data_IF_210925487630
#
_entry.id   IF_210925487630
#
_cell.length_a   1.000
_cell.length_b   1.000
_cell.length_c   1.000
_cell.angle_alpha   90.00
_cell.angle_beta   90.00
_cell.angle_gamma   90.00
#
_symmetry.space_group_name_H-M   'P 1'
#
loop_
_entity.id
_entity.type
_entity.pdbx_description
1 polymer ?
#
# COMPACT_ATOMS: atom_id res chain seq x y z
N UNK A 1 7.58 12.20 1.42
CA UNK A 1 6.57 11.73 3.00
C UNK A 1 7.59 10.49 3.14
N UNK A 2 7.62 11.00 4.73
CA UNK A 2 8.06 10.01 5.60
C UNK A 2 6.80 9.27 6.41
N UNK A 3 7.02 8.13 6.55
CA UNK A 3 5.80 7.13 7.73
C UNK A 3 6.74 6.60 8.85
N UNK A 4 5.89 6.61 10.03
CA UNK A 4 6.55 6.53 11.61
C UNK A 4 5.00 6.19 11.96
N UNK A 5 5.89 4.49 11.95
CA UNK A 5 4.87 3.85 13.44
C UNK A 5 5.00 4.63 14.74
N UNK A 6 4.33 4.61 15.42
CA UNK A 6 3.88 5.66 16.72
C UNK A 6 3.02 4.72 17.59
N UNK A 7 3.13 4.89 18.86
CA UNK A 7 2.10 4.73 19.57
C UNK A 7 1.92 5.42 20.90
N UNK A 8 0.41 5.90 21.18
CA UNK A 8 0.42 6.38 22.17
C UNK A 8 -0.97 6.03 23.21
N UNK A 9 -1.14 5.98 24.61
CA UNK A 9 -2.06 5.89 25.62
C UNK A 9 -2.69 4.08 24.56
N UNK A 10 -1.44 3.53 24.73
CA UNK A 10 -1.96 1.95 23.72
C UNK A 10 -2.86 1.93 22.47
N UNK A 11 -2.15 2.83 21.76
CA UNK A 11 -3.11 3.39 20.43
C UNK A 11 -1.89 3.32 19.62
N UNK A 12 -1.97 2.24 18.60
CA UNK A 12 -0.71 2.09 17.50
C UNK A 12 -1.12 3.14 16.57
N UNK A 13 -0.39 3.67 15.52
CA UNK A 13 -1.10 4.74 14.58
C UNK A 13 0.50 5.26 13.57
N UNK A 14 0.07 5.27 12.39
CA UNK A 14 0.95 5.90 11.34
C UNK A 14 1.03 7.66 11.27
N UNK A 15 2.25 7.60 11.40
CA UNK A 15 2.42 9.41 11.29
C UNK A 15 3.07 9.36 10.16
N UNK A 16 2.38 10.53 9.06
CA UNK A 16 2.73 10.84 7.57
C UNK A 16 3.39 11.60 7.76
N UNK A 17 4.56 12.37 7.80
CA UNK A 17 5.15 13.35 7.52
C UNK A 17 5.04 13.84 5.53
N UNK A 18 4.34 15.08 5.67
CA UNK A 18 4.15 15.28 4.31
C UNK A 18 5.12 16.09 3.62
N UNK A 19 5.81 16.67 5.03
CA UNK A 19 7.18 17.82 4.21
C UNK A 19 6.17 19.30 3.84
N UNK A 20 6.71 20.41 3.97
CA UNK A 20 5.71 21.95 4.12
C UNK A 20 5.29 21.80 2.70
N UNK A 21 4.15 22.51 2.86
CA UNK A 21 3.38 22.70 2.25
C UNK A 21 3.49 23.82 1.68
N UNK A 22 4.67 24.43 0.83
CA UNK A 22 4.52 25.74 -0.06
C UNK A 22 3.48 26.01 -1.23
N UNK A 23 2.78 26.87 -1.11
CA UNK A 23 2.02 27.29 -1.62
C UNK A 23 2.54 28.37 -3.21
N UNK A 24 3.57 28.10 -3.62
CA UNK A 24 4.21 29.30 -4.49
C UNK A 24 3.42 29.78 -5.49
N UNK A 25 3.44 31.21 -5.35
CA UNK A 25 2.80 32.03 -6.27
C UNK A 25 2.41 31.54 -7.89
N UNK A 26 1.82 32.27 -8.61
CA UNK A 26 1.35 31.79 -9.89
C UNK A 26 2.50 31.46 -11.12
N UNK A 27 4.04 31.59 -10.84
CA UNK A 27 4.98 31.68 -11.73
C UNK A 27 5.79 30.57 -11.97
N UNK A 28 5.62 29.57 -11.18
CA UNK A 28 6.43 28.22 -11.47
C UNK A 28 5.06 27.03 -12.42
N UNK A 29 5.44 27.06 -13.21
CA UNK A 29 4.69 25.59 -13.88
C UNK A 29 4.48 24.62 -13.68
N UNK A 30 5.14 23.63 -12.79
CA UNK A 30 5.08 22.04 -12.42
C UNK A 30 5.03 21.31 -11.07
N UNK A 31 6.27 22.18 -10.39
CA UNK A 31 6.35 21.90 -8.94
C UNK A 31 5.45 21.84 -7.98
N UNK A 32 4.50 23.18 -7.74
CA UNK A 32 3.85 23.71 -6.95
C UNK A 32 2.18 22.66 -7.63
N UNK A 33 1.90 21.97 -8.53
CA UNK A 33 0.58 21.17 -8.65
C UNK A 33 0.79 19.90 -8.41
N UNK A 34 1.82 19.18 -8.40
CA UNK A 34 2.65 17.80 -7.52
C UNK A 34 2.39 18.12 -5.90
N UNK A 35 3.08 19.49 -5.47
CA UNK A 35 3.11 19.64 -3.62
C UNK A 35 1.70 19.54 -3.36
N UNK A 36 0.73 20.11 -3.98
CA UNK A 36 -0.72 20.44 -3.23
C UNK A 36 -0.93 19.27 -3.68
N UNK A 37 -0.69 18.37 -4.78
CA UNK A 37 -1.56 17.18 -5.06
C UNK A 37 -1.06 16.27 -3.85
N UNK A 38 0.12 16.29 -3.26
CA UNK A 38 0.47 15.23 -2.82
C UNK A 38 -0.14 15.64 -1.14
N UNK A 39 -0.47 16.43 -0.66
CA UNK A 39 -1.10 17.34 0.60
C UNK A 39 -2.44 16.86 0.47
N UNK A 40 -3.26 17.22 -0.82
CA UNK A 40 -4.47 16.43 -0.83
C UNK A 40 -4.60 15.17 -0.84
N UNK A 41 -4.12 14.55 -1.55
CA UNK A 41 -3.31 12.66 -1.28
C UNK A 41 -3.82 12.54 0.55
N UNK A 42 -2.56 13.15 1.18
CA UNK A 42 -2.37 12.59 2.73
C UNK A 42 -3.71 13.09 3.40
N UNK A 43 -4.05 14.31 2.77
CA UNK A 43 -5.55 14.41 3.74
C UNK A 43 -6.33 13.42 3.09
N UNK A 44 -6.76 13.26 2.02
CA UNK A 44 -7.89 11.85 2.41
C UNK A 44 -7.34 10.72 2.99
N UNK A 45 -5.89 10.49 2.58
CA UNK A 45 -5.63 8.91 3.68
C UNK A 45 -5.80 9.33 5.25
N UNK A 46 -5.48 10.12 5.46
CA UNK A 46 -5.94 10.80 7.08
C UNK A 46 -6.60 10.60 7.61
N UNK A 47 -6.87 9.86 8.92
CA UNK A 47 -7.80 9.80 9.74
C UNK A 47 -7.81 11.18 10.67
N UNK A 48 -7.03 11.72 10.83
CA UNK A 48 -6.85 12.72 12.01
C UNK A 48 -5.38 13.80 11.38
N UNK A 49 -5.84 14.83 11.13
CA UNK A 49 -4.70 15.81 10.56
C UNK A 49 -4.21 16.75 11.49
N UNK A 50 -2.94 16.66 11.87
CA UNK A 50 -2.59 17.76 12.56
C UNK A 50 -1.99 19.00 11.71
N UNK A 51 -2.40 19.80 12.03
CA UNK A 51 -2.13 21.28 11.09
C UNK A 51 -1.22 21.81 12.22
N UNK A 52 0.45 22.15 11.65
CA UNK A 52 1.23 23.08 12.60
C UNK A 52 1.27 24.31 11.32
N UNK A 53 1.46 25.54 12.44
CA UNK A 53 1.55 26.53 11.71
C UNK A 53 3.17 27.11 13.08
N UNK A 54 3.27 28.52 12.86
CA UNK A 54 4.49 29.01 13.56
C UNK A 54 3.75 30.10 14.14
N UNK A 55 3.96 30.13 15.98
CA UNK A 55 3.28 30.96 16.50
C UNK A 55 3.92 32.67 16.79
N UNK A 56 5.23 32.17 15.97
CA UNK A 56 6.11 33.71 16.28
C UNK A 56 5.98 34.47 14.90
N UNK A 57 5.46 33.49 13.96
CA UNK A 57 5.42 34.78 12.73
C UNK A 57 3.50 35.18 12.31
N UNK A 58 2.42 34.37 13.25
CA UNK A 58 1.12 34.48 13.12
C UNK A 58 0.86 33.94 12.12
N UNK A 59 -0.65 34.09 11.98
CA UNK A 59 -1.30 33.92 11.02
C UNK A 59 -0.79 34.14 9.26
N UNK A 60 -0.29 33.67 8.34
CA UNK A 60 -0.21 33.97 6.71
C UNK A 60 -1.06 33.61 6.08
N UNK A 61 -0.99 34.38 4.81
CA UNK A 61 -1.88 33.97 3.64
C UNK A 61 -2.22 32.46 3.55
N UNK A 62 -1.09 31.69 3.32
CA UNK A 62 -1.02 30.32 2.99
C UNK A 62 -1.71 29.37 4.08
N UNK A 63 -1.39 29.81 5.49
CA UNK A 63 -2.40 29.08 6.50
C UNK A 63 -3.79 29.37 5.70
N UNK A 64 -4.27 30.48 5.74
CA UNK A 64 -5.61 30.40 5.50
C UNK A 64 -5.97 29.54 4.42
N UNK A 65 -5.14 29.41 3.14
CA UNK A 65 -5.70 28.75 1.92
C UNK A 65 -6.04 27.25 1.98
N UNK A 66 -4.78 26.88 3.72
CA UNK A 66 -4.65 25.37 4.14
C UNK A 66 -5.85 25.03 4.78
N UNK A 67 -5.99 25.99 5.45
CA UNK A 67 -7.47 26.12 6.70
C UNK A 67 -8.71 26.04 5.63
N UNK A 68 -8.66 26.31 4.58
CA UNK A 68 -9.99 26.42 3.41
C UNK A 68 -9.98 25.04 3.20
N UNK A 69 -8.90 24.21 2.58
CA UNK A 69 -9.08 23.01 2.38
C UNK A 69 -9.66 21.86 3.34
N UNK A 70 -8.52 22.11 4.90
CA UNK A 70 -8.61 21.16 5.57
C UNK A 70 -10.06 21.29 6.29
N UNK A 71 -10.99 22.32 5.93
CA UNK A 71 -12.35 22.49 6.17
C UNK A 71 -13.23 21.89 5.29
N UNK A 72 -12.97 22.07 4.04
CA UNK A 72 -13.76 21.28 3.19
C UNK A 72 -13.34 19.88 2.84
N UNK A 73 -12.93 19.29 3.36
CA UNK A 73 -12.18 17.57 3.67
C UNK A 73 -13.53 17.00 4.78
N UNK A 74 -13.51 18.09 5.47
CA UNK A 74 -14.60 17.18 6.70
C UNK A 74 -13.74 16.18 7.45
N UNK A 75 -12.52 16.44 7.50
CA UNK A 75 -11.70 15.34 8.37
C UNK A 75 -11.54 16.37 9.87
N UNK A 76 -11.27 15.13 11.34
CA UNK A 76 -10.54 16.18 11.78
C UNK A 76 -9.80 16.96 12.11
N UNK A 77 -9.12 17.70 12.56
CA UNK A 77 -7.76 18.26 12.43
C UNK A 77 -7.80 19.08 13.94
N UNK A 78 -6.51 18.85 14.00
CA UNK A 78 -5.95 19.16 15.08
C UNK A 78 -4.94 20.57 14.89
N UNK A 79 -5.52 21.77 15.35
CA UNK A 79 -4.90 22.77 14.98
C UNK A 79 -3.39 23.31 15.65
N UNK A 80 -2.49 23.29 15.47
CA UNK A 80 -1.15 22.86 16.78
C UNK A 80 -0.15 24.55 16.17
N UNK A 81 -0.13 24.99 17.12
CA UNK A 81 0.62 26.45 17.49
C UNK A 81 2.05 26.19 17.81
N UNK A 82 3.07 25.88 17.06
CA UNK A 82 4.81 25.28 17.25
C UNK A 82 5.17 26.86 17.81
N UNK A 83 6.22 26.70 18.25
CA UNK A 83 7.18 27.66 18.58
C UNK A 83 6.93 28.41 20.04
N UNK A 84 5.70 28.29 20.98
CA UNK A 84 5.12 29.07 21.75
C UNK A 84 6.43 28.24 22.99
N UNK A 85 7.74 29.05 22.61
CA UNK A 85 9.09 28.80 23.85
C UNK A 85 8.79 29.07 25.04
N UNK A 86 7.98 29.76 25.75
CA UNK A 86 7.41 30.11 27.36
C UNK A 86 5.81 30.44 27.07
N UNK A 87 5.68 30.73 28.49
CA UNK A 87 4.11 31.31 28.85
C UNK A 87 3.44 32.55 28.59
N UNK A 88 4.82 33.42 28.03
CA UNK A 88 4.92 34.72 27.74
C UNK A 88 4.19 34.94 26.43
N UNK A 89 4.02 33.56 25.38
CA UNK A 89 3.73 33.38 24.53
C UNK A 89 2.32 32.63 23.89
N UNK A 90 1.69 32.57 25.05
CA UNK A 90 0.57 31.67 25.12
C UNK A 90 -0.32 32.83 24.27
N UNK A 91 -0.10 33.99 24.77
CA UNK A 91 -1.30 34.79 24.20
C UNK A 91 -1.54 34.80 22.55
N UNK A 92 -0.58 34.46 22.27
CA UNK A 92 -0.04 34.27 20.54
C UNK A 92 -0.99 32.95 19.97
N UNK A 93 -1.56 32.25 20.94
CA UNK A 93 -2.20 31.45 20.30
C UNK A 93 -3.71 31.64 19.71
N UNK A 94 -4.30 33.15 20.67
CA UNK A 94 -5.36 32.73 20.45
C UNK A 94 -5.87 33.79 19.06
N UNK A 95 -4.93 34.19 18.67
CA UNK A 95 -4.88 34.99 16.97
C UNK A 95 -5.62 33.49 16.16
N UNK A 96 -5.17 32.63 16.02
CA UNK A 96 -5.01 31.26 15.28
C UNK A 96 -6.86 30.54 14.90
N UNK A 97 -7.62 31.21 16.88
CA UNK A 97 -8.75 30.57 16.06
C UNK A 97 -9.82 31.33 15.10
N UNK A 98 -8.75 32.49 14.59
CA UNK A 98 -9.76 33.03 13.23
C UNK A 98 -9.52 31.99 11.73
N UNK A 99 -8.46 31.00 12.19
CA UNK A 99 -8.36 30.10 11.07
C UNK A 99 -9.78 28.83 10.89
N UNK A 100 -11.00 29.00 12.36
CA UNK A 100 -11.85 27.78 12.10
C UNK A 100 -11.79 26.95 11.98
N UNK A 101 -10.77 26.19 12.72
CA UNK A 101 -10.15 24.76 12.78
C UNK A 101 -10.50 23.85 14.26
N UNK A 102 -11.27 24.83 15.22
CA UNK A 102 -11.46 24.64 16.51
C UNK A 102 -10.07 25.15 17.54
N UNK A 103 -10.19 24.45 18.59
CA UNK A 103 -9.17 24.78 20.08
C UNK A 103 -7.76 24.83 19.11
N UNK A 104 -6.64 25.90 19.05
CA UNK A 104 -5.32 25.73 18.88
C UNK A 104 -4.45 25.14 19.88
N UNK A 105 -3.71 24.18 19.78
CA UNK A 105 -2.71 24.01 20.57
C UNK A 105 -1.50 24.26 20.40
N UNK A 106 -1.26 25.43 21.80
CA UNK A 106 0.65 25.71 21.50
C UNK A 106 1.41 24.60 22.15
N UNK A 107 2.39 24.25 21.47
CA UNK A 107 3.28 23.75 21.81
C UNK A 107 4.89 24.51 21.41
N UNK A 108 5.97 23.58 22.00
CA UNK A 108 7.15 24.16 21.90
C UNK A 108 7.73 22.64 20.90
N UNK A 109 7.97 22.26 19.91
CA UNK A 109 8.63 20.90 19.46
C UNK A 109 10.50 21.38 19.78
N UNK A 110 10.50 22.56 19.84
CA UNK A 110 12.28 22.63 20.27
C UNK A 110 12.49 22.04 21.81
N UNK A 111 11.43 22.72 22.54
CA UNK A 111 11.77 22.40 23.97
C UNK A 111 10.87 21.22 24.48
N UNK A 112 10.17 20.59 23.97
CA UNK A 112 9.38 19.54 24.47
C UNK A 112 8.02 19.80 25.23
N UNK A 113 7.82 20.97 24.76
CA UNK A 113 6.71 21.22 25.74
C UNK A 113 5.26 21.27 25.27
N UNK A 114 4.08 20.68 25.91
CA UNK A 114 2.98 20.39 25.63
C UNK A 114 3.05 19.12 24.53
N UNK A 115 3.74 18.12 24.20
CA UNK A 115 3.49 17.39 23.04
C UNK A 115 2.64 16.24 23.81
N UNK A 116 2.72 16.18 25.25
CA UNK A 116 1.88 15.07 25.60
C UNK A 116 0.11 15.37 25.49
N UNK A 117 -0.11 16.67 25.99
CA UNK A 117 -1.44 17.45 25.74
C UNK A 117 -2.08 16.95 24.64
N UNK A 118 -1.07 17.50 23.21
CA UNK A 118 -1.32 17.50 21.77
C UNK A 118 -1.52 15.80 21.43
N UNK A 119 -0.97 15.11 22.30
CA UNK A 119 -0.94 13.56 21.33
C UNK A 119 -2.19 12.89 21.85
N UNK A 120 -2.49 13.42 22.97
CA UNK A 120 -3.68 13.21 24.09
C UNK A 120 -5.14 13.62 23.45
N UNK A 121 -4.58 14.79 23.05
CA UNK A 121 -6.09 15.47 22.01
C UNK A 121 -6.10 14.50 20.67
N UNK A 122 -5.18 14.61 20.11
CA UNK A 122 -4.95 13.86 18.80
C UNK A 122 -5.82 12.34 19.06
N UNK A 123 -5.57 11.68 20.26
CA UNK A 123 -5.83 10.25 20.17
C UNK A 123 -7.56 10.45 20.43
N UNK A 124 -7.82 11.26 21.00
CA UNK A 124 -9.71 11.36 20.97
C UNK A 124 -10.21 11.57 19.83
N UNK A 125 -9.59 11.70 18.78
CA UNK A 125 -10.21 12.13 17.32
C UNK A 125 -10.00 11.20 16.40
N UNK A 126 -9.04 10.00 17.10
CA UNK A 126 -8.76 8.64 16.47
C UNK A 126 -10.69 8.04 16.46
N UNK A 127 -10.58 6.77 14.95
CA UNK A 127 -11.84 6.79 15.32
C UNK A 127 -11.92 5.35 16.27
N UNK A 128 -13.39 4.99 16.89
CA UNK A 128 -12.97 4.05 17.69
C UNK A 128 -11.93 3.15 17.37
N UNK A 129 -11.56 2.05 18.18
CA UNK A 129 -10.70 0.88 17.81
C UNK A 129 -12.20 -0.11 17.34
N UNK A 130 -12.12 -0.38 16.21
CA UNK A 130 -12.86 -1.25 15.81
C UNK A 130 -11.93 -2.50 15.83
N UNK A 131 -12.93 -3.22 16.55
CA UNK A 131 -12.70 -4.72 16.38
C UNK A 131 -12.69 -5.22 15.12
N UNK A 132 -11.10 -4.93 14.55
CA UNK A 132 -10.75 -5.45 13.52
C UNK A 132 -10.89 -6.70 13.71
N UNK A 133 -11.92 -7.31 13.50
CA UNK A 133 -12.76 -8.56 12.96
C UNK A 133 -12.05 -8.84 11.81
N UNK A 134 -11.09 -8.47 11.14
CA UNK A 134 -10.45 -9.04 10.57
C UNK A 134 -9.97 -10.96 10.80
N UNK A 135 -11.01 -11.76 10.85
CA UNK A 135 -10.60 -12.82 11.66
C UNK A 135 -9.09 -13.14 10.97
N UNK A 136 -8.20 -13.72 11.83
CA UNK A 136 -7.01 -14.38 11.14
C UNK A 136 -6.81 -15.02 9.81
N UNK A 137 -7.86 -15.27 9.56
CA UNK A 137 -8.12 -16.12 8.12
C UNK A 137 -8.83 -15.30 6.57
N UNK A 138 -9.02 -13.66 7.00
CA UNK A 138 -9.22 -13.20 6.12
C UNK A 138 -7.96 -12.58 5.07
N UNK A 139 -8.23 -13.17 3.60
CA UNK A 139 -6.65 -12.63 2.89
C UNK A 139 -7.27 -11.10 2.44
N UNK A 140 -5.97 -10.50 2.39
CA UNK A 140 -5.92 -9.21 1.68
C UNK A 140 -5.15 -8.88 0.44
N UNK A 141 -6.19 -8.33 -0.65
CA UNK A 141 -5.37 -8.14 -2.12
C UNK A 141 -5.73 -7.14 -2.50
N UNK A 142 -5.01 -7.01 -2.63
CA UNK A 142 -4.45 -5.72 -4.03
C UNK A 142 -4.08 -6.05 -5.63
N UNK A 143 -4.75 -5.46 -6.26
CA UNK A 143 -4.36 -5.30 -7.43
C UNK A 143 -3.85 -3.89 -8.07
N UNK A 144 -2.77 -4.60 -9.02
CA UNK A 144 -1.98 -3.91 -9.20
C UNK A 144 -1.62 -3.94 -10.85
N UNK A 145 -1.02 -2.95 -11.45
CA UNK A 145 -0.41 -3.36 -12.78
C UNK A 145 -0.86 -1.64 -13.69
N UNK A 146 -0.37 -1.11 -14.89
CA UNK A 146 -0.01 -0.49 -15.28
C UNK A 146 -1.59 0.08 -16.04
N UNK A 147 -1.75 1.34 -16.64
CA UNK A 147 -3.11 1.94 -16.83
C UNK A 147 -3.24 1.22 -18.03
N UNK A 148 -4.41 0.95 -18.23
CA UNK A 148 -5.52 0.36 -19.22
C UNK A 148 -5.47 -1.48 -19.51
N UNK A 149 -4.80 -1.76 -18.57
CA UNK A 149 -4.31 -3.44 -18.70
C UNK A 149 -5.76 -4.25 -18.11
N UNK A 150 -6.74 -3.53 -17.58
CA UNK A 150 -8.02 -4.26 -17.59
C UNK A 150 -8.45 -4.58 -15.88
N UNK A 151 -7.62 -3.65 -14.94
CA UNK A 151 -7.48 -3.98 -13.30
C UNK A 151 -9.22 -3.95 -12.79
N UNK A 152 -9.54 -2.72 -13.12
CA UNK A 152 -11.33 -1.96 -12.97
C UNK A 152 -12.32 -3.24 -13.64
N UNK A 153 -11.99 -3.53 -14.70
CA UNK A 153 -12.52 -4.70 -15.26
C UNK A 153 -12.68 -5.86 -14.50
N UNK A 154 -11.08 -6.81 -14.32
CA UNK A 154 -11.17 -7.34 -13.86
C UNK A 154 -11.71 -8.09 -12.39
N UNK A 155 -11.27 -6.58 -11.44
CA UNK A 155 -12.30 -6.56 -10.36
C UNK A 155 -13.47 -6.76 -10.37
N UNK A 156 -14.33 -6.08 -10.87
CA UNK A 156 -15.82 -6.74 -11.17
C UNK A 156 -16.29 -7.48 -12.19
N UNK A 157 -15.43 -8.11 -12.85
CA UNK A 157 -15.68 -9.75 -13.41
C UNK A 157 -15.42 -10.40 -11.97
N UNK A 158 -14.56 -10.76 -11.12
CA UNK A 158 -14.24 -11.36 -9.74
C UNK A 158 -15.42 -11.26 -9.03
N UNK A 159 -15.93 -9.56 -8.55
CA UNK A 159 -16.80 -9.60 -7.75
C UNK A 159 -18.35 -10.09 -8.43
N UNK A 160 -18.46 -10.03 -9.48
CA UNK A 160 -19.71 -10.47 -10.25
C UNK A 160 -20.36 -12.04 -10.61
N UNK A 161 -18.94 -13.00 -9.92
CA UNK A 161 -19.32 -14.66 -10.01
C UNK A 161 -20.34 -14.98 -9.08
N UNK A 162 -21.03 -16.04 -10.15
CA UNK A 162 -22.27 -16.47 -8.93
C UNK A 162 -21.89 -17.07 -7.15
N UNK A 163 -20.47 -17.60 -7.40
CA UNK A 163 -19.66 -17.96 -6.45
C UNK A 163 -19.40 -16.92 -5.27
N UNK A 164 -19.26 -16.00 -5.50
CA UNK A 164 -19.00 -15.05 -5.09
C UNK A 164 -19.72 -13.92 -3.69
N UNK A 165 -19.68 -14.04 -2.98
CA UNK A 165 -20.80 -13.25 -2.26
C UNK A 165 -20.23 -11.94 -1.48
N UNK A 166 -20.49 -10.84 -2.20
CA UNK A 166 -19.88 -9.72 -1.25
C UNK A 166 -21.00 -9.28 0.10
N UNK A 167 -20.35 -8.89 0.79
CA UNK A 167 -20.62 -8.43 1.89
C UNK A 167 -20.49 -7.02 2.23
N UNK A 168 -21.56 -6.38 1.93
CA UNK A 168 -22.32 -4.74 2.22
C UNK A 168 -21.72 -4.87 3.66
N UNK A 169 -20.31 -4.95 4.88
CA UNK A 169 -20.34 -4.93 5.93
C UNK A 169 -20.81 -3.16 5.84
N UNK A 170 -22.09 -2.78 6.43
CA UNK A 170 -22.32 -1.27 7.26
C UNK A 170 -21.52 -1.92 8.51
N UNK A 171 -20.61 -0.92 9.00
CA UNK A 171 -20.21 -1.10 10.15
C UNK A 171 -18.44 -0.45 10.21
N UNK A 172 -18.02 -0.51 9.28
CA UNK A 172 -16.13 -0.12 9.51
C UNK A 172 -16.28 1.06 8.59
N UNK A 173 -16.92 1.89 9.19
CA UNK A 173 -16.32 3.77 8.66
C UNK A 173 -15.27 4.08 8.40
N UNK A 174 -14.41 3.12 8.08
CA UNK A 174 -12.77 3.58 7.70
C UNK A 174 -12.00 3.33 6.30
N UNK A 175 -13.34 2.76 5.79
CA UNK A 175 -12.74 2.63 4.91
C UNK A 175 -13.82 2.27 3.37
N UNK A 176 -14.35 3.03 3.02
CA UNK A 176 -15.21 3.34 2.14
C UNK A 176 -14.64 2.83 0.79
N UNK A 177 -13.31 1.81 0.68
CA UNK A 177 -12.43 1.58 -0.42
C UNK A 177 -12.11 0.40 -0.32
N UNK A 178 -12.51 -0.34 0.48
CA UNK A 178 -12.31 -2.18 0.57
C UNK A 178 -13.57 -2.87 0.49
N UNK A 179 -13.60 -3.57 -0.76
CA UNK A 179 -14.81 -4.47 -0.81
C UNK A 179 -14.16 -5.85 -0.61
N UNK A 180 -15.02 -6.48 0.95
CA UNK A 180 -15.23 -7.73 1.29
C UNK A 180 -16.50 -8.48 0.59
N UNK A 181 -15.21 -9.52 0.32
CA UNK A 181 -16.05 -10.85 -0.70
C UNK A 181 -15.58 -12.37 0.24
N UNK A 182 -16.30 -13.23 -0.37
CA UNK A 182 -16.18 -14.90 0.34
C UNK A 182 -16.24 -15.48 -1.14
N UNK A 183 -15.35 -16.54 -1.09
CA UNK A 183 -15.21 -17.82 -2.06
C UNK A 183 -15.36 -19.17 -1.16
N UNK A 184 -16.18 -20.01 -1.27
CA UNK A 184 -15.94 -21.17 -1.00
C UNK A 184 -15.74 -21.27 0.53
N UNK A 185 -16.63 -20.42 1.22
CA UNK A 185 -16.30 -20.27 2.76
C UNK A 185 -14.68 -19.48 3.10
N UNK A 186 -14.03 -19.34 2.21
CA UNK A 186 -12.42 -18.50 2.57
C UNK A 186 -12.70 -16.91 2.38
N UNK A 187 -12.47 -15.82 3.29
CA UNK A 187 -12.74 -14.39 3.47
C UNK A 187 -11.65 -13.84 2.72
N UNK A 188 -12.28 -12.62 1.79
CA UNK A 188 -11.08 -12.23 0.87
C UNK A 188 -11.36 -10.30 1.41
N UNK A 189 -10.21 -9.56 1.23
CA UNK A 189 -10.47 -8.14 1.49
C UNK A 189 -10.12 -7.57 0.03
N UNK A 190 -10.75 -6.78 -1.10
CA UNK A 190 -9.97 -5.94 -2.35
C UNK A 190 -9.93 -4.72 -1.89
N UNK A 191 -8.45 -4.12 -1.37
CA UNK A 191 -8.19 -2.87 -1.21
C UNK A 191 -8.13 -2.07 -2.23
N UNK A 192 -8.73 -0.62 -1.98
CA UNK A 192 -8.64 0.27 -2.73
C UNK A 192 -9.38 -0.03 -4.05
N UNK A 193 -11.02 -0.40 -3.85
CA UNK A 193 -11.40 -0.55 -5.16
C UNK A 193 -12.25 0.90 -4.97
N UNK A 194 -12.83 1.83 -3.87
CA UNK A 194 -13.17 3.11 -4.72
C UNK A 194 -12.19 3.80 -6.28
N UNK A 195 -10.77 3.90 -6.15
CA UNK A 195 -10.45 4.23 -6.80
C UNK A 195 -10.19 3.97 -8.21
N UNK A 196 -10.80 2.36 -8.28
CA UNK A 196 -10.64 1.37 -9.47
C UNK A 196 -12.28 1.82 -10.09
N UNK A 197 -13.18 2.31 -9.77
CA UNK A 197 -14.68 3.08 -9.89
C UNK A 197 -14.58 3.99 -10.44
N UNK A 198 -14.03 4.84 -9.85
CA UNK A 198 -14.51 6.38 -10.36
C UNK A 198 -13.29 6.48 -11.35
N UNK A 199 -12.29 5.81 -12.24
CA UNK A 199 -11.43 6.53 -13.13
C UNK A 199 -12.05 6.34 -14.64
N UNK A 200 -13.46 6.20 -14.82
CA UNK A 200 -13.94 6.72 -15.78
C UNK A 200 -14.09 8.15 -16.88
N UNK A 201 -13.63 9.19 -15.97
CA UNK A 201 -13.79 10.61 -16.02
C UNK A 201 -12.75 11.72 -16.53
N UNK A 202 -11.62 11.16 -16.03
CA UNK A 202 -10.18 11.98 -16.33
C UNK A 202 -9.04 11.96 -16.44
N UNK A 203 -8.38 11.25 -17.66
CA UNK A 203 -7.64 10.80 -18.59
C UNK A 203 -5.84 10.94 -18.26
N UNK A 204 -5.50 12.17 -17.85
CA UNK A 204 -4.21 12.77 -17.90
C UNK A 204 -3.81 12.69 -16.69
N UNK A 205 -3.84 13.65 -15.92
CA UNK A 205 -3.39 13.63 -14.68
C UNK A 205 -2.99 12.38 -13.49
N UNK A 206 -3.83 11.63 -14.06
CA UNK A 206 -4.41 10.27 -12.98
C UNK A 206 -3.52 9.13 -13.46
N UNK A 207 -2.45 9.14 -14.39
CA UNK A 207 -1.59 7.67 -14.21
C UNK A 207 -0.27 8.37 -13.21
N UNK A 208 0.44 8.75 -12.86
CA UNK A 208 1.06 9.08 -11.80
C UNK A 208 0.52 8.79 -10.43
N UNK A 209 -0.33 9.21 -9.90
CA UNK A 209 -1.49 9.31 -9.05
C UNK A 209 -1.89 7.18 -9.13
N UNK A 210 -2.20 7.04 -10.49
CA UNK A 210 -2.45 5.39 -9.88
C UNK A 210 -0.99 4.71 -9.92
N UNK A 211 0.10 4.66 -10.31
CA UNK A 211 1.15 4.06 -9.11
C UNK A 211 1.04 4.22 -8.17
N UNK A 212 1.48 5.16 -7.20
CA UNK A 212 1.75 5.90 -6.01
C UNK A 212 0.50 5.13 -4.94
N UNK A 213 -0.83 4.67 -5.94
CA UNK A 213 -1.51 4.47 -4.52
C UNK A 213 -1.55 3.21 -4.93
N UNK A 214 -1.72 2.40 -5.90
CA UNK A 214 -1.13 0.65 -6.31
C UNK A 214 0.06 0.68 -5.41
N UNK A 215 0.71 0.93 -4.85
CA UNK A 215 1.95 1.01 -4.07
C UNK A 215 1.55 0.58 -2.59
N UNK A 216 0.60 1.78 -2.31
CA UNK A 216 -0.28 1.53 -1.14
C UNK A 216 -0.73 0.19 -0.73
N UNK A 217 -1.51 0.19 -1.50
CA UNK A 217 -2.53 -1.28 -1.69
C UNK A 217 -1.89 -2.24 -1.62
N UNK A 218 -0.38 -2.02 -2.28
CA UNK A 218 0.59 -3.40 -1.79
C UNK A 218 0.69 -3.41 -0.66
N UNK A 219 1.37 -2.41 0.43
CA UNK A 219 1.66 -2.33 1.64
C UNK A 219 0.86 -3.44 2.72
N UNK A 220 -0.68 -2.92 2.59
CA UNK A 220 -1.67 -3.23 3.28
C UNK A 220 -1.99 -4.79 2.77
N UNK A 221 -1.60 -5.11 1.59
CA UNK A 221 -2.06 -6.43 1.32
C UNK A 221 -1.45 -7.80 1.73
N UNK A 222 -1.87 -8.68 1.81
CA UNK A 222 -0.95 -10.08 1.76
C UNK A 222 -0.44 -10.78 0.46
N UNK A 223 -1.70 -10.44 -0.19
CA UNK A 223 -1.08 -11.00 -2.08
C UNK A 223 -1.62 -10.06 -3.18
N UNK A 224 -0.23 -9.77 -3.48
CA UNK A 224 -0.73 -8.74 -4.86
C UNK A 224 -1.44 -9.51 -6.15
N UNK A 225 -2.04 -9.05 -6.80
CA UNK A 225 -2.65 -9.70 -8.09
C UNK A 225 -1.74 -8.20 -9.28
N UNK A 226 -1.12 -9.37 -9.93
CA UNK A 226 0.28 -8.10 -11.39
C UNK A 226 -0.89 -8.65 -12.29
N UNK A 227 -1.50 -7.79 -13.32
CA UNK A 227 -2.18 -7.56 -13.90
C UNK A 227 -1.39 -7.41 -15.35
N UNK A 228 -1.20 -7.95 -15.78
CA UNK A 228 -0.21 -7.68 -17.43
C UNK A 228 -0.87 -7.80 -18.76
N UNK A 229 -1.25 -7.23 -19.44
CA UNK A 229 -1.52 -7.03 -20.89
C UNK A 229 -1.24 -7.78 -21.95
N UNK A 230 -2.06 -9.50 -22.45
CA UNK A 230 -2.01 -10.41 -23.37
C UNK A 230 -1.35 -9.62 -24.52
N UNK A 231 -1.59 -8.22 -24.93
CA UNK A 231 -1.27 -8.11 -26.60
C UNK A 231 0.52 -7.23 -26.38
N UNK A 232 0.56 -6.60 -25.10
CA UNK A 232 1.59 -6.19 -24.75
C UNK A 232 2.81 -6.74 -24.07
N UNK A 233 2.54 -7.53 -23.65
CA UNK A 233 3.30 -8.30 -22.86
C UNK A 233 3.94 -7.71 -21.39
N UNK A 234 5.42 -8.30 -21.01
CA UNK A 234 5.85 -7.29 -20.20
C UNK A 234 6.47 -5.91 -20.40
N UNK A 235 6.23 -4.72 -19.53
CA UNK A 235 6.42 -3.51 -19.81
C UNK A 235 7.78 -3.33 -18.89
N UNK A 236 8.88 -2.06 -19.12
CA UNK A 236 9.70 -2.00 -18.29
C UNK A 236 8.93 -1.05 -16.56
N UNK A 237 7.44 -0.60 -16.74
CA UNK A 237 6.62 -0.40 -15.79
C UNK A 237 6.26 -1.61 -15.60
N UNK A 238 5.91 -2.46 -15.48
CA UNK A 238 4.84 -3.53 -14.90
C UNK A 238 6.26 -4.22 -14.09
N UNK A 239 7.67 -4.20 -14.34
CA UNK A 239 8.76 -4.80 -13.91
C UNK A 239 9.15 -4.34 -12.93
N UNK A 240 8.75 -2.81 -12.65
CA UNK A 240 9.01 -1.75 -11.51
C UNK A 240 8.09 -2.08 -10.62
N UNK A 241 6.91 -2.19 -11.15
CA UNK A 241 5.45 -3.11 -10.26
C UNK A 241 5.67 -3.93 -9.43
N UNK A 242 5.83 -5.12 -10.43
CA UNK A 242 6.19 -6.62 -9.71
C UNK A 242 7.53 -5.97 -8.80
N UNK A 243 8.31 -5.62 -8.91
CA UNK A 243 9.43 -5.56 -8.24
C UNK A 243 9.31 -4.72 -6.67
N UNK A 244 8.49 -3.95 -6.81
CA UNK A 244 7.79 -3.35 -5.36
C UNK A 244 7.21 -4.21 -4.61
N UNK A 245 6.13 -5.58 -5.31
CA UNK A 245 5.51 -6.33 -4.46
C UNK A 245 6.63 -7.30 -3.58
N UNK A 246 7.54 -7.51 -4.58
CA UNK A 246 8.81 -8.51 -4.07
C UNK A 246 9.62 -8.33 -3.07
N UNK A 247 10.00 -7.12 -3.21
CA UNK A 247 10.86 -6.33 -1.98
C UNK A 247 9.72 -6.37 -1.07
N UNK A 248 8.62 -5.60 -1.04
CA UNK A 248 7.56 -5.94 0.57
C UNK A 248 7.01 -7.35 0.41
N UNK A 249 7.59 -8.49 0.28
CA UNK A 249 7.75 -9.09 0.95
C UNK A 249 6.27 -10.18 0.48
N UNK A 250 5.38 -9.89 -0.37
CA UNK A 250 4.13 -10.09 -0.62
C UNK A 250 4.05 -11.58 -1.64
N UNK A 251 2.69 -12.08 -1.34
CA UNK A 251 2.75 -12.96 -2.26
C UNK A 251 2.20 -12.32 -3.42
N UNK A 252 2.16 -13.19 -4.75
CA UNK A 252 2.09 -12.53 -6.28
C UNK A 252 1.35 -13.56 -6.81
N UNK A 253 0.53 -12.65 -7.52
CA UNK A 253 -0.49 -13.54 -8.73
C UNK A 253 -0.50 -13.22 -9.93
N UNK A 254 0.21 -13.72 -10.95
CA UNK A 254 0.46 -12.98 -12.39
C UNK A 254 -1.48 -13.35 -13.11
N UNK A 255 -1.72 -12.20 -13.21
CA UNK A 255 -2.70 -12.58 -14.18
C UNK A 255 -2.34 -11.63 -15.93
N UNK A 256 -2.43 -12.78 -16.70
CA UNK A 256 -2.61 -12.24 -18.11
C UNK A 256 -3.62 -11.89 -18.54
N UNK A 257 -4.19 -10.78 -18.37
CA UNK A 257 -5.38 -10.67 -18.96
C UNK A 257 -5.21 -10.14 -20.41
N UNK A 258 -6.99 -10.15 -21.15
CA UNK A 258 -7.57 -9.49 -22.74
C UNK A 258 -6.65 -11.16 -23.32
N UNK A 259 -7.07 -12.15 -22.85
CA UNK A 259 -6.45 -13.24 -23.42
C UNK A 259 -7.26 -13.89 -24.77
N UNK A 260 -8.34 -13.32 -24.65
CA UNK A 260 -9.49 -12.88 -25.73
C UNK A 260 -8.71 -12.59 -27.04
N UNK A 261 -7.84 -11.56 -27.14
CA UNK A 261 -7.45 -11.01 -28.15
C UNK A 261 -6.16 -12.13 -28.87
N UNK A 262 -5.84 -12.81 -27.90
CA UNK A 262 -4.62 -13.66 -28.64
C UNK A 262 -5.02 -14.72 -29.47
N UNK A 263 -3.96 -14.99 -30.61
CA UNK A 263 -4.27 -15.90 -31.12
C UNK A 263 -3.66 -17.28 -30.55
N UNK A 264 -4.32 -18.12 -30.33
CA UNK A 264 -3.85 -19.58 -29.99
C UNK A 264 -3.86 -20.54 -30.66
N UNK A 265 -2.19 -21.30 -30.65
CA UNK A 265 -2.08 -22.44 -30.60
C UNK A 265 -1.30 -23.57 -29.32
N UNK A 266 -1.30 -24.63 -29.55
CA UNK A 266 -0.90 -25.40 -28.55
C UNK A 266 0.21 -24.83 -27.29
N UNK A 267 1.07 -24.18 -28.43
CA UNK A 267 2.21 -23.74 -27.75
C UNK A 267 2.00 -22.50 -26.80
N UNK A 268 0.94 -21.40 -27.14
CA UNK A 268 1.20 -20.48 -26.99
C UNK A 268 1.40 -19.91 -25.53
N UNK A 269 0.31 -20.40 -24.75
CA UNK A 269 0.59 -20.60 -23.00
C UNK A 269 2.01 -20.88 -22.52
N UNK A 270 2.53 -21.98 -23.18
CA UNK A 270 3.74 -22.01 -22.64
C UNK A 270 5.08 -21.14 -23.09
N UNK A 271 4.80 -20.35 -24.38
CA UNK A 271 5.82 -19.12 -24.78
C UNK A 271 5.41 -18.02 -23.70
N UNK A 272 4.49 -17.62 -23.57
CA UNK A 272 3.94 -16.65 -23.01
C UNK A 272 4.26 -17.05 -21.62
N UNK A 273 4.26 -18.18 -21.00
CA UNK A 273 4.84 -18.31 -19.14
C UNK A 273 6.49 -18.15 -19.59
N UNK A 274 7.20 -18.84 -20.74
CA UNK A 274 8.37 -18.72 -20.37
C UNK A 274 8.82 -17.02 -20.54
N UNK A 275 8.32 -16.49 -21.25
CA UNK A 275 8.16 -14.85 -21.77
C UNK A 275 8.57 -14.05 -20.66
N UNK A 276 7.53 -14.52 -19.47
CA UNK A 276 7.33 -13.81 -18.72
C UNK A 276 8.43 -14.11 -17.60
N UNK A 277 8.64 -15.34 -17.39
CA UNK A 277 9.26 -15.69 -16.34
C UNK A 277 11.01 -15.24 -16.80
N UNK A 278 11.12 -15.08 -17.74
CA UNK A 278 12.64 -14.49 -18.46
C UNK A 278 12.63 -13.10 -18.38
N UNK A 279 11.55 -12.34 -18.32
CA UNK A 279 11.45 -10.26 -18.19
C UNK A 279 11.17 -10.62 -17.08
N UNK A 280 10.71 -11.59 -15.97
CA UNK A 280 10.47 -11.14 -14.43
C UNK A 280 11.11 -12.42 -13.59
N UNK A 281 12.32 -12.59 -13.58
CA UNK A 281 12.97 -13.58 -13.14
C UNK A 281 12.98 -13.88 -11.49
N UNK A 282 13.04 -12.86 -10.95
CA UNK A 282 12.49 -12.75 -9.41
C UNK A 282 10.82 -13.25 -9.21
N UNK A 283 10.48 -13.31 -10.00
CA UNK A 283 8.89 -13.99 -9.89
C UNK A 283 8.62 -15.03 -9.96
N UNK A 284 9.57 -16.20 -10.32
CA UNK A 284 9.48 -17.49 -10.94
C UNK A 284 8.28 -18.18 -9.93
N UNK A 285 8.66 -18.12 -8.86
CA UNK A 285 7.56 -18.87 -8.24
C UNK A 285 6.18 -18.31 -8.45
N UNK A 286 5.75 -17.25 -8.73
CA UNK A 286 4.35 -16.36 -8.48
C UNK A 286 3.39 -17.55 -9.64
N UNK A 287 2.78 -18.12 -9.63
CA UNK A 287 1.34 -18.63 -10.46
C UNK A 287 0.75 -17.54 -11.47
N UNK A 288 0.97 -18.03 -12.66
CA UNK A 288 0.37 -17.39 -14.24
C UNK A 288 -0.98 -17.68 -13.94
N UNK A 289 -1.84 -16.72 -14.24
CA UNK A 289 -3.21 -17.10 -14.56
C UNK A 289 -3.72 -16.03 -16.04
N UNK A 290 -4.29 -16.95 -17.23
CA UNK A 290 -4.71 -16.57 -18.11
C UNK A 290 -5.81 -16.56 -18.44
N UNK A 291 -6.72 -14.96 -18.50
CA UNK A 291 -7.81 -14.84 -18.15
C UNK A 291 -8.52 -13.63 -18.74
N UNK A 292 -9.68 -13.36 -19.04
CA UNK A 292 -10.43 -12.42 -19.62
C UNK A 292 -11.49 -11.75 -19.18
N UNK A 293 -11.46 -10.49 -18.91
CA UNK A 293 -11.81 -9.44 -17.72
C UNK A 293 -13.33 -9.36 -18.45
N UNK A 294 -13.05 -9.37 -19.93
CA UNK A 294 -14.37 -8.58 -20.75
C UNK A 294 -15.36 -10.40 -21.31
N UNK A 295 -14.74 -11.40 -21.30
CA UNK A 295 -15.64 -12.63 -21.52
C UNK A 295 -15.57 -13.31 -20.30
N UNK A 296 -15.11 -13.04 -19.41
CA UNK A 296 -15.25 -13.88 -17.93
C UNK A 296 -14.33 -15.17 -18.10
N UNK A 297 -13.77 -15.27 -18.71
CA UNK A 297 -13.10 -16.88 -19.45
C UNK A 297 -11.72 -16.59 -17.76
N UNK A 298 -11.82 -17.48 -17.59
CA UNK A 298 -11.21 -18.57 -16.63
C UNK A 298 -10.79 -17.59 -14.98
N UNK A 299 -11.94 -16.41 -14.85
CA UNK A 299 -11.97 -15.62 -13.48
C UNK A 299 -12.22 -16.09 -12.53
N UNK A 300 -13.14 -17.66 -12.28
CA UNK A 300 -13.89 -18.12 -10.99
C UNK A 300 -12.37 -18.67 -10.62
N UNK A 301 -10.86 -18.95 -11.46
CA UNK A 301 -10.13 -20.03 -10.65
C UNK A 301 -9.26 -18.92 -9.77
N UNK A 302 -9.32 -17.68 -10.17
CA UNK A 302 -8.60 -16.59 -9.14
C UNK A 302 -8.15 -16.53 -7.68
N UNK A 303 -9.75 -16.74 -7.48
CA UNK A 303 -9.45 -16.81 -5.95
C UNK A 303 -9.24 -18.42 -5.56
N UNK A 304 -9.48 -19.33 -5.90
CA UNK A 304 -8.56 -20.78 -6.04
C UNK A 304 -7.14 -20.51 -5.83
N UNK A 305 -6.44 -19.52 -6.65
CA UNK A 305 -5.05 -19.13 -6.66
C UNK A 305 -4.58 -18.43 -5.62
N UNK A 306 -5.42 -17.49 -5.37
CA UNK A 306 -5.37 -16.23 -4.33
C UNK A 306 -5.10 -17.01 -2.48
N UNK A 307 -6.02 -18.06 -2.63
CA UNK A 307 -6.44 -19.34 -1.25
C UNK A 307 -4.69 -19.95 -1.46
N UNK A 308 -4.39 -20.72 -2.69
CA UNK A 308 -3.20 -21.51 -2.79
C UNK A 308 -2.16 -20.64 -2.17
N UNK A 309 -2.01 -19.03 -2.88
CA UNK A 309 -0.88 -18.81 -2.68
C UNK A 309 -0.49 -18.13 -1.10
N UNK A 310 -2.03 -17.82 -0.47
CA UNK A 310 -1.94 -17.80 1.24
C UNK A 310 -1.49 -18.81 2.07
N UNK A 311 -2.26 -19.63 1.57
CA UNK A 311 -1.56 -21.08 2.16
C UNK A 311 -0.26 -21.88 2.18
N UNK A 312 0.75 -21.09 0.69
CA UNK A 312 2.40 -21.44 0.46
C UNK A 312 2.63 -20.24 1.25
N UNK A 313 2.38 -19.20 1.79
CA UNK A 313 3.17 -18.44 2.31
C UNK A 313 3.22 -18.58 4.18
N UNK A 314 2.10 -19.47 4.78
CA UNK A 314 2.21 -20.09 5.49
C UNK A 314 2.89 -21.23 5.78
N UNK A 315 3.45 -21.67 4.91
CA UNK A 315 3.94 -22.77 4.96
C UNK A 315 5.31 -22.92 5.60
N UNK A 316 5.65 -23.63 7.03
CA UNK A 316 6.90 -23.87 7.42
C UNK A 316 7.19 -25.24 7.04
N UNK A 317 8.57 -25.13 6.90
CA UNK A 317 9.65 -26.10 5.96
C UNK A 317 10.49 -26.45 7.24
N UNK A 318 11.15 -27.96 7.55
CA UNK A 318 11.67 -28.31 8.68
C UNK A 318 13.05 -28.28 8.38
N UNK A 319 13.81 -27.36 9.99
CA UNK A 319 14.92 -27.44 9.54
C UNK A 319 15.46 -28.72 8.58
N UNK A 320 15.56 -29.61 9.02
CA UNK A 320 16.33 -30.76 8.30
C UNK A 320 16.13 -30.92 6.73
N UNK A 321 14.56 -30.88 6.01
CA UNK A 321 14.38 -30.60 4.71
C UNK A 321 15.69 -29.43 4.33
N UNK A 322 15.27 -27.93 4.91
CA UNK A 322 16.52 -27.18 4.57
C UNK A 322 17.81 -26.93 4.43
N UNK A 323 18.40 -27.90 5.39
CA UNK A 323 19.80 -28.28 5.24
C UNK A 323 20.21 -29.08 4.04
N UNK A 324 19.20 -30.05 3.68
CA UNK A 324 19.25 -31.04 2.80
C UNK A 324 19.33 -29.87 1.63
N UNK A 325 18.19 -29.60 1.51
CA UNK A 325 18.43 -28.14 0.23
C UNK A 325 19.47 -27.53 0.07
N UNK A 326 19.97 -26.89 1.19
CA UNK A 326 21.47 -26.19 0.78
C UNK A 326 22.77 -26.82 0.73
N UNK A 327 22.45 -28.35 1.24
CA UNK A 327 23.85 -29.14 1.05
C UNK A 327 24.02 -29.55 -0.73
N UNK A 328 22.47 -29.86 -0.86
CA UNK A 328 22.04 -29.93 -3.08
C UNK A 328 22.57 -28.33 -3.32
N UNK A 329 22.15 -27.66 -2.99
CA UNK A 329 22.68 -25.82 -3.70
C UNK A 329 24.16 -25.98 -3.28
N UNK A 330 24.55 -26.19 -2.59
CA UNK A 330 26.10 -25.93 -2.14
C UNK A 330 26.88 -27.04 -3.48
N UNK A 331 26.28 -28.19 -3.36
CA UNK A 331 26.85 -28.77 -4.69
C UNK A 331 27.08 -28.82 -5.98
N UNK A 332 25.54 -27.99 -6.77
CA UNK A 332 25.33 -27.70 -7.70
C UNK A 332 25.95 -26.57 -7.88
N UNK A 333 25.93 -25.32 -6.90
CA UNK A 333 26.55 -24.36 -6.79
C UNK A 333 27.58 -23.63 -5.92
N UNK A 334 28.81 -24.32 -6.31
CA UNK A 334 29.87 -23.68 -5.11
C UNK A 334 30.29 -22.51 -4.53
N UNK A 335 30.14 -21.83 -3.21
CA UNK A 335 30.05 -20.76 -3.21
C UNK A 335 31.17 -19.86 -3.26
N UNK A 336 31.45 -19.17 -4.15
CA UNK A 336 32.81 -18.78 -4.60
C UNK A 336 33.69 -17.58 -3.37
N UNK A 337 34.99 -18.10 -3.58
CA UNK A 337 36.52 -17.68 -3.07
C UNK A 337 36.22 -16.43 -3.30
N UNK A 338 36.22 -15.59 -1.83
CA UNK A 338 36.23 -14.29 -1.98
C UNK A 338 38.02 -13.89 -1.17
N UNK A 339 38.82 -13.61 -1.36
CA UNK A 339 40.37 -13.19 -0.81
C UNK A 339 40.67 -14.48 -0.37
N UNK A 340 40.85 -15.69 -0.73
CA UNK A 340 41.44 -16.77 -0.50
C UNK A 340 40.58 -17.64 0.37
N UNK A 341 39.70 -17.14 0.51
CA UNK A 341 38.67 -17.70 2.00
C UNK A 341 37.55 -17.99 1.05
N UNK A 342 37.09 -19.29 1.13
CA UNK A 342 35.64 -19.41 1.18
C UNK A 342 34.93 -19.59 2.31
N UNK A 343 33.88 -18.53 2.18
CA UNK A 343 32.56 -18.84 3.08
C UNK A 343 31.94 -20.40 3.59
N UNK A 344 31.86 -20.59 4.52
CA UNK A 344 31.46 -21.94 5.12
C UNK A 344 30.04 -21.55 5.57
N UNK A 345 28.86 -21.93 4.89
CA UNK A 345 27.03 -22.16 5.51
C UNK A 345 27.09 -23.29 5.96
N UNK A 346 26.87 -23.20 7.50
CA UNK A 346 26.88 -24.31 8.30
C UNK A 346 25.77 -24.96 8.70
N UNK A 347 24.80 -24.12 8.36
CA UNK A 347 23.00 -24.72 8.01
C UNK A 347 22.44 -23.87 8.24
N UNK A 348 21.01 -24.10 8.62
CA UNK A 348 19.84 -23.11 7.81
C UNK A 348 18.42 -23.40 8.31
N UNK A 349 17.74 -22.17 8.99
CA UNK A 349 16.44 -21.59 9.40
C UNK A 349 15.47 -21.18 9.20
N UNK A 350 14.24 -21.64 8.73
CA UNK A 350 13.06 -20.63 8.54
C UNK A 350 12.76 -19.96 10.01
N UNK A 351 12.79 -18.73 9.82
CA UNK A 351 12.88 -17.79 11.49
C UNK A 351 11.57 -17.12 10.91
N UNK A 352 10.45 -16.99 10.07
CA UNK A 352 9.29 -16.21 10.09
C UNK A 352 8.49 -17.28 8.38
N UNK A 353 7.27 -17.03 8.73
CA UNK A 353 6.45 -17.94 7.39
C UNK A 353 5.65 -16.71 6.66
N UNK A 354 5.80 -15.67 7.02
CA UNK A 354 5.10 -14.45 6.04
C UNK A 354 5.35 -12.96 6.41
N UNK A 355 7.03 -12.30 5.20
CA UNK A 355 6.99 -13.16 4.41
C UNK A 355 7.74 -14.42 4.89
N UNK A 356 8.59 -15.39 4.22
CA UNK A 356 8.91 -16.57 4.52
C UNK A 356 10.61 -16.18 4.46
N UNK A 357 11.11 -16.13 5.70
CA UNK A 357 12.22 -15.67 6.04
C UNK A 357 13.50 -16.63 6.51
N UNK A 358 14.50 -16.79 6.10
CA UNK A 358 15.56 -17.83 6.01
C UNK A 358 16.60 -17.14 6.80
N UNK A 359 17.24 -17.43 8.01
CA UNK A 359 18.48 -17.42 8.25
C UNK A 359 19.86 -18.68 7.91
N UNK A 360 20.60 -18.17 7.71
CA UNK A 360 21.73 -18.93 7.25
C UNK A 360 22.96 -18.53 8.39
N UNK A 361 23.71 -20.00 8.97
CA UNK A 361 24.92 -19.48 9.70
C UNK A 361 25.94 -19.63 8.59
N UNK A 362 26.69 -18.58 9.02
CA UNK A 362 27.69 -18.47 7.96
C UNK A 362 29.36 -17.96 9.10
N UNK A 363 30.53 -18.16 8.54
CA UNK A 363 31.48 -18.04 9.23
C UNK A 363 32.27 -16.53 8.86
#
# INVERSE_FOLDING_TARGET
RIYFDAEWLNREFTMIDTGGIEFITENSHVIPKMMRLQAELAIEEADVILFVVDGKQGIVPADEEVANILRASGKPVVLVVNKIDSVNQEPNIYEFYNLGLGDPIGISAKNLMNLGDLLDDTVKHFPPVGTNVDDEDTIHVAVIGRPNVGKSSLTNALLGQDRVIVSDVAGTTRDSIDTYWTHEGQKFVLIDTAGMRRKSKIEEAVERYSIVRSLRSVDRADIVVLVLDAQDGVTEQDKKIAGYAYEAGKGVVIVVNKWDLVEKDDKTTLRFTEDIYDELGFLQFAPILFASALTKQRIHRLADMLKFVSEQQYRRVSTGTLNQLLQDAQTVNPVPSRNGRIPKIYYMTQASVKPPTFILFVN
#
